data_IF_080966628174
#
_entry.id   IF_080966628174
#
_cell.length_a   1.000
_cell.length_b   1.000
_cell.length_c   1.000
_cell.angle_alpha   90.00
_cell.angle_beta   90.00
_cell.angle_gamma   90.00
#
_symmetry.space_group_name_H-M   'P 1'
#
loop_
_entity.id
_entity.type
_entity.pdbx_description
1 polymer ?
#
# COMPACT_ATOMS: atom_id res chain seq x y z
N UNK A 1 -8.37 -20.89 3.22
CA UNK A 1 -8.26 -20.71 2.62
C UNK A 1 -7.08 -19.07 2.47
N UNK A 2 -6.00 -18.93 2.28
CA UNK A 2 -4.84 -17.88 2.33
C UNK A 2 -5.91 -16.80 1.67
N UNK A 3 -5.32 -15.32 2.32
CA UNK A 3 -6.29 -14.44 1.58
C UNK A 3 -6.07 -13.44 0.19
N UNK A 4 -4.76 -14.15 -0.59
CA UNK A 4 -4.13 -14.35 -1.87
C UNK A 4 -4.97 -15.24 -2.57
N UNK A 5 -5.74 -16.40 -2.11
CA UNK A 5 -6.35 -17.25 -2.75
C UNK A 5 -7.69 -16.42 -3.33
N UNK A 6 -8.63 -15.52 -2.45
CA UNK A 6 -9.76 -14.90 -3.03
C UNK A 6 -8.98 -13.78 -3.60
N UNK A 7 -8.30 -13.27 -4.02
CA UNK A 7 -7.82 -12.02 -4.16
C UNK A 7 -8.26 -11.78 -5.78
N UNK A 8 -8.72 -13.13 -6.45
CA UNK A 8 -9.03 -12.80 -8.15
C UNK A 8 -7.06 -12.82 -9.19
N UNK A 9 -6.22 -12.99 -8.06
CA UNK A 9 -4.73 -13.08 -9.07
C UNK A 9 -4.96 -13.79 -9.72
N UNK A 10 -4.05 -13.36 -11.44
CA UNK A 10 -4.10 -14.29 -12.17
C UNK A 10 -3.58 -15.78 -12.11
N UNK A 11 -3.89 -17.03 -12.57
CA UNK A 11 -3.19 -17.76 -12.20
C UNK A 11 -1.94 -17.92 -13.09
N UNK A 12 -1.00 -18.42 -11.93
CA UNK A 12 0.09 -19.43 -12.40
C UNK A 12 1.50 -17.73 -12.44
N UNK A 13 1.07 -17.03 -11.75
CA UNK A 13 2.03 -15.76 -11.52
C UNK A 13 2.82 -15.84 -10.27
N UNK A 14 4.55 -16.51 -10.70
CA UNK A 14 5.22 -16.68 -9.44
C UNK A 14 6.14 -15.62 -8.80
N UNK A 15 4.85 -14.77 -7.79
CA UNK A 15 4.95 -13.81 -7.11
C UNK A 15 6.54 -13.61 -6.03
N UNK A 16 7.14 -15.09 -5.97
CA UNK A 16 7.80 -15.41 -5.33
C UNK A 16 9.45 -15.23 -5.54
N UNK A 17 9.01 -15.55 -7.28
CA UNK A 17 10.48 -15.16 -8.05
C UNK A 17 10.78 -13.76 -7.78
N UNK A 18 9.30 -12.55 -8.36
CA UNK A 18 9.68 -11.50 -7.92
C UNK A 18 10.19 -10.65 -7.03
N UNK A 19 9.81 -11.72 -6.02
CA UNK A 19 10.70 -10.88 -4.55
C UNK A 19 11.65 -11.12 -4.12
N UNK A 20 12.67 -12.70 -5.16
CA UNK A 20 13.63 -13.30 -4.98
C UNK A 20 14.40 -12.67 -5.69
N UNK A 21 14.02 -11.43 -6.93
CA UNK A 21 15.28 -11.14 -7.81
C UNK A 21 15.20 -9.31 -7.21
N UNK A 22 14.63 -8.95 -6.46
CA UNK A 22 15.28 -7.62 -5.90
C UNK A 22 16.50 -7.25 -5.20
N UNK A 23 17.04 -6.60 -5.75
CA UNK A 23 18.42 -5.89 -5.42
C UNK A 23 18.81 -5.89 -4.25
N UNK A 24 17.70 -5.49 -3.04
CA UNK A 24 17.85 -5.26 -1.96
C UNK A 24 17.18 -5.98 -1.07
N UNK A 25 17.34 -6.56 -0.12
CA UNK A 25 16.17 -7.09 0.96
C UNK A 25 14.98 -6.44 1.09
N UNK A 26 14.11 -7.31 1.16
CA UNK A 26 12.63 -6.73 1.05
C UNK A 26 12.29 -7.10 3.05
N UNK A 27 12.14 -5.75 3.04
CA UNK A 27 10.90 -6.04 4.77
C UNK A 27 9.73 -6.63 4.52
N UNK A 28 9.00 -6.43 3.29
CA UNK A 28 7.79 -6.77 2.86
C UNK A 28 7.27 -6.36 1.31
N UNK A 29 6.62 -7.32 1.10
CA UNK A 29 5.84 -7.17 -0.13
C UNK A 29 4.40 -7.61 -0.42
N UNK A 30 3.37 -7.01 -0.71
CA UNK A 30 2.16 -6.33 -0.74
C UNK A 30 1.28 -6.58 -1.97
N UNK A 31 0.32 -7.04 -2.43
CA UNK A 31 -0.67 -6.95 -3.31
C UNK A 31 -1.68 -5.74 -3.25
N UNK A 32 -1.66 -4.84 -3.57
CA UNK A 32 -1.87 -3.93 -3.99
C UNK A 32 -3.32 -3.80 -5.46
N UNK A 33 -3.50 -2.27 -5.38
CA UNK A 33 -4.28 -2.11 -6.76
C UNK A 33 -5.49 -2.43 -6.38
N UNK A 34 -6.43 -3.37 -8.03
CA UNK A 34 -7.82 -3.76 -8.02
C UNK A 34 -7.88 -4.67 -7.13
N UNK A 35 -7.04 -5.73 -7.02
CA UNK A 35 -7.20 -7.27 -6.02
C UNK A 35 -7.14 -6.69 -4.67
N UNK A 36 -6.33 -5.67 -4.37
CA UNK A 36 -6.30 -5.23 -2.63
C UNK A 36 -7.86 -4.54 -2.11
N UNK A 37 -8.60 -3.98 -3.52
CA UNK A 37 -9.49 -2.85 -3.43
C UNK A 37 -10.82 -3.71 -4.10
N UNK A 38 -11.03 -5.17 -4.68
CA UNK A 38 -11.53 -6.39 -4.05
C UNK A 38 -12.69 -6.03 -5.61
N UNK A 39 -12.12 -5.50 -6.42
CA UNK A 39 -13.07 -5.38 -7.97
C UNK A 39 -11.72 -5.98 -9.19
N UNK A 40 -11.35 -6.54 -9.11
CA UNK A 40 -10.04 -6.86 -10.08
C UNK A 40 -10.48 -7.45 -11.55
N UNK A 41 -10.98 -7.04 -12.64
CA UNK A 41 -10.85 -7.44 -14.35
C UNK A 41 -10.24 -8.79 -14.88
N UNK A 42 -10.49 -9.41 -15.19
CA UNK A 42 -9.72 -10.44 -15.71
C UNK A 42 -8.51 -10.03 -16.08
N UNK A 43 -8.08 -9.00 -16.43
CA UNK A 43 -6.82 -8.36 -17.17
C UNK A 43 -5.76 -7.30 -15.85
N UNK A 44 -6.73 -7.57 -15.19
CA UNK A 44 -5.99 -6.12 -14.03
C UNK A 44 -4.63 -6.90 -14.09
N UNK A 45 -3.77 -5.73 -13.95
CA UNK A 45 -2.31 -6.23 -13.66
C UNK A 45 -2.46 -6.28 -12.16
N UNK A 46 -1.09 -6.97 -11.61
CA UNK A 46 -0.63 -7.01 -10.31
C UNK A 46 0.09 -6.00 -9.77
N UNK A 47 -0.54 -5.46 -9.09
CA UNK A 47 0.06 -3.94 -8.90
C UNK A 47 1.15 -4.34 -7.37
N UNK A 48 1.97 -4.55 -7.12
CA UNK A 48 3.36 -5.17 -5.80
C UNK A 48 3.51 -3.61 -5.14
N UNK A 49 3.67 -3.12 -3.69
CA UNK A 49 4.09 -2.89 -3.09
C UNK A 49 4.79 -2.97 -2.07
N UNK A 50 5.95 -2.61 -1.81
CA UNK A 50 6.12 -2.76 -0.68
C UNK A 50 7.85 -1.85 -0.34
N UNK A 51 8.73 -2.73 0.98
CA UNK A 51 9.81 -1.81 1.61
C UNK A 51 10.92 -2.53 1.28
N UNK A 52 11.96 -2.05 0.98
CA UNK A 52 13.21 -2.61 0.76
C UNK A 52 14.18 -1.75 2.09
N UNK A 53 15.23 -2.42 2.32
CA UNK A 53 16.49 -1.99 3.14
C UNK A 53 17.59 -1.89 2.55
N UNK A 54 17.80 -0.15 2.48
CA UNK A 54 19.30 0.00 1.89
C UNK A 54 20.37 -0.32 2.60
N UNK A 55 21.20 -1.07 2.31
CA UNK A 55 22.43 -0.53 3.09
C UNK A 55 23.14 0.68 3.67
N UNK A 56 23.46 0.42 4.84
CA UNK A 56 24.25 1.53 5.06
C UNK A 56 24.64 2.95 4.83
N UNK A 57 25.94 2.23 4.10
CA UNK A 57 26.40 2.83 3.35
C UNK A 57 25.61 3.49 1.91
N UNK A 58 24.81 2.79 1.45
CA UNK A 58 24.48 3.18 0.74
C UNK A 58 23.55 4.47 0.86
N UNK A 59 22.96 4.65 2.16
CA UNK A 59 22.43 5.45 2.74
C UNK A 59 23.22 6.75 3.15
N UNK A 60 24.68 6.92 3.61
CA UNK A 60 25.40 8.07 4.07
C UNK A 60 26.23 8.32 3.37
N UNK A 61 26.63 7.33 2.44
CA UNK A 61 27.94 7.63 0.84
C UNK A 61 27.36 9.12 0.69
N UNK A 62 28.02 9.93 -0.40
CA UNK A 62 27.88 11.38 -0.24
C UNK A 62 27.00 11.50 -1.96
N UNK A 63 26.26 10.33 -2.42
CA UNK A 63 25.33 10.78 -3.61
C UNK A 63 24.10 10.51 -2.77
N UNK A 64 23.15 10.97 -3.83
CA UNK A 64 21.37 10.80 -3.22
C UNK A 64 21.08 9.43 -3.28
N UNK A 65 21.37 8.72 -2.41
CA UNK A 65 20.22 7.44 -2.15
C UNK A 65 19.18 7.25 -2.70
N UNK A 66 19.45 6.22 -3.69
CA UNK A 66 17.81 5.49 -4.64
C UNK A 66 17.16 5.15 -3.96
N UNK A 67 16.05 6.07 -2.97
CA UNK A 67 14.69 5.24 -2.04
C UNK A 67 13.58 4.58 -2.14
N UNK A 68 13.74 4.58 -3.94
CA UNK A 68 12.92 3.90 -4.63
C UNK A 68 13.43 3.24 -5.74
N UNK A 69 12.31 2.20 -5.90
CA UNK A 69 12.46 0.80 -6.88
C UNK A 69 11.39 0.71 -7.38
N UNK A 70 11.47 0.64 -8.89
CA UNK A 70 10.14 0.69 -9.42
C UNK A 70 11.06 -0.38 -10.79
N UNK A 71 9.76 -1.57 -10.67
CA UNK A 71 10.39 -2.65 -11.73
C UNK A 71 8.48 -3.44 -12.18
N UNK A 72 9.03 -3.59 -13.67
CA UNK A 72 7.61 -3.53 -14.45
C UNK A 72 8.10 -5.00 -15.18
N UNK A 73 7.44 -5.77 -15.17
CA UNK A 73 6.93 -7.28 -15.79
C UNK A 73 6.16 -8.05 -16.68
N UNK A 74 6.41 -8.18 -17.89
CA UNK A 74 5.14 -8.98 -18.28
C UNK A 74 5.34 -10.63 -18.27
N UNK A 75 5.03 -11.19 -17.30
CA UNK A 75 5.15 -12.76 -17.46
C UNK A 75 4.15 -13.67 -17.67
N UNK A 76 4.04 -14.48 -18.66
CA UNK A 76 2.81 -15.13 -18.63
C UNK A 76 1.64 -14.67 -19.30
N UNK A 77 1.32 -13.14 -20.07
CA UNK A 77 0.03 -12.48 -20.48
C UNK A 77 -0.29 -11.80 -19.10
N UNK A 78 0.37 -11.59 -18.13
CA UNK A 78 0.44 -10.86 -17.11
C UNK A 78 1.31 -9.50 -16.38
N UNK A 79 0.82 -8.04 -16.60
CA UNK A 79 2.06 -7.05 -16.30
C UNK A 79 1.64 -6.93 -14.58
N UNK A 80 2.89 -6.84 -14.19
CA UNK A 80 3.20 -6.71 -12.65
C UNK A 80 3.96 -5.63 -12.16
N UNK A 81 3.67 -4.49 -11.84
CA UNK A 81 4.59 -3.51 -11.05
C UNK A 81 4.75 -3.54 -10.00
N UNK A 82 6.18 -3.90 -9.58
CA UNK A 82 6.15 -3.72 -8.30
C UNK A 82 7.06 -1.91 -8.26
N UNK A 83 6.56 -1.39 -6.73
CA UNK A 83 6.90 -0.42 -6.22
C UNK A 83 7.61 -0.70 -4.83
N UNK A 84 9.15 -0.50 -4.57
CA UNK A 84 9.16 -0.07 -3.17
C UNK A 84 10.08 0.52 -2.47
N UNK A 85 9.66 1.09 -1.36
CA UNK A 85 10.70 2.35 -0.83
C UNK A 85 11.40 1.69 0.22
N UNK A 86 12.83 2.63 0.53
CA UNK A 86 13.47 2.27 1.52
C UNK A 86 12.70 2.47 3.06
N UNK A 87 13.19 1.44 3.86
CA UNK A 87 12.28 1.41 5.50
C UNK A 87 12.67 3.17 5.61
N UNK A 88 13.71 3.73 5.79
CA UNK A 88 13.51 5.07 6.32
C UNK A 88 12.44 6.32 5.60
N UNK A 89 12.48 5.93 4.20
CA UNK A 89 11.25 6.66 3.45
C UNK A 89 9.75 6.11 3.75
N UNK A 90 10.05 4.91 4.03
CA UNK A 90 8.37 4.68 4.29
C UNK A 90 8.01 5.06 5.38
N UNK A 91 8.78 4.86 6.29
CA UNK A 91 7.86 5.29 7.94
C UNK A 91 7.86 7.00 7.99
N UNK A 92 8.92 7.80 7.46
CA UNK A 92 8.43 9.07 7.24
C UNK A 92 6.98 9.25 6.24
N UNK A 93 7.09 8.71 5.21
CA UNK A 93 5.18 8.37 4.56
C UNK A 93 4.68 7.85 5.96
N UNK A 94 4.43 7.14 6.28
CA UNK A 94 3.62 6.70 7.35
C UNK A 94 3.18 7.92 8.37
N UNK A 95 4.14 8.85 9.06
CA UNK A 95 3.81 9.71 10.07
C UNK A 95 3.48 10.96 8.95
N UNK A 96 3.36 11.07 7.88
CA UNK A 96 2.28 11.77 6.78
C UNK A 96 1.43 11.68 6.51
N UNK A 97 0.53 11.09 7.25
CA UNK A 97 -0.79 11.16 7.06
C UNK A 97 -1.62 10.75 5.84
N UNK A 98 -0.45 9.77 5.24
CA UNK A 98 -0.74 8.81 4.19
C UNK A 98 -1.24 7.45 4.24
N UNK A 99 -2.56 7.56 3.44
CA UNK A 99 -3.55 6.54 3.82
C UNK A 99 -2.71 5.39 2.76
N UNK A 100 -2.28 5.76 1.61
CA UNK A 100 -2.17 5.44 0.61
C UNK A 100 -0.95 4.20 0.97
N UNK A 101 -0.32 4.45 2.42
CA UNK A 101 1.16 3.70 2.28
C UNK A 101 0.24 2.86 3.72
N UNK A 102 -0.64 3.51 4.31
CA UNK A 102 -1.34 2.48 5.30
C UNK A 102 -1.38 1.07 4.52
N UNK A 103 -2.20 1.59 3.99
CA UNK A 103 -3.11 0.33 2.47
C UNK A 103 -2.18 -0.04 1.86
N UNK A 104 -0.90 -0.19 1.87
CA UNK A 104 -0.24 -1.08 1.61
C UNK A 104 0.42 -1.88 2.76
N UNK A 105 0.66 -1.53 3.70
CA UNK A 105 1.67 -1.73 4.97
C UNK A 105 0.08 -3.17 5.51
N UNK A 106 -0.85 -2.63 5.93
CA UNK A 106 -2.10 -3.45 6.47
C UNK A 106 -2.63 -3.97 5.29
N UNK A 107 -1.94 -4.22 4.33
CA UNK A 107 -2.97 -5.41 3.07
C UNK A 107 -2.92 -6.51 3.89
N UNK A 108 -3.68 -7.42 3.77
CA UNK A 108 -3.85 -8.93 4.30
C UNK A 108 -3.42 -9.44 2.91
N UNK A 109 -3.01 -9.15 1.83
CA UNK A 109 -2.62 -9.77 0.70
C UNK A 109 -0.73 -9.73 0.42
N UNK A 110 -0.40 -10.46 1.36
CA UNK A 110 1.09 -10.40 1.37
C UNK A 110 1.74 -11.60 1.19
N UNK A 111 2.51 -11.03 0.44
CA UNK A 111 3.50 -11.87 -0.47
C UNK A 111 4.77 -12.67 -0.08
N UNK A 112 5.74 -11.02 0.71
CA UNK A 112 6.57 -11.16 1.84
C UNK A 112 6.50 -10.38 2.70
N UNK A 113 6.98 -11.42 3.58
CA UNK A 113 7.64 -11.08 5.03
C UNK A 113 8.30 -10.66 6.05
N UNK A 114 8.62 -9.61 7.01
CA UNK A 114 9.88 -10.09 8.12
C UNK A 114 9.41 -9.24 8.77
N UNK A 115 10.05 -9.68 9.77
CA UNK A 115 9.81 -9.20 11.88
C UNK A 115 9.81 -7.62 11.58
N UNK A 116 10.22 -7.30 11.27
CA UNK A 116 10.33 -5.93 10.67
C UNK A 116 8.69 -5.32 10.01
N UNK A 117 8.26 -5.93 8.97
CA UNK A 117 6.77 -5.70 8.69
C UNK A 117 6.42 -6.08 9.45
N UNK A 118 6.32 -6.82 10.54
CA UNK A 118 4.69 -7.68 12.09
C UNK A 118 5.35 -6.21 12.56
N UNK A 119 6.53 -5.49 12.89
CA UNK A 119 6.75 -4.60 14.08
C UNK A 119 5.94 -3.69 13.60
N UNK A 120 6.56 -3.60 12.20
CA UNK A 120 5.55 -2.16 11.84
C UNK A 120 4.01 -1.86 11.33
N UNK A 121 3.85 -3.12 11.41
CA UNK A 121 2.01 -3.44 11.44
C UNK A 121 1.57 -3.36 12.87
N UNK A 122 1.85 -3.49 14.00
CA UNK A 122 2.08 -2.84 15.31
C UNK A 122 1.87 -1.63 15.66
N UNK A 123 3.04 -1.24 14.93
CA UNK A 123 2.95 0.34 15.32
C UNK A 123 2.75 0.68 14.46
N UNK A 124 1.65 0.47 13.36
CA UNK A 124 0.50 1.17 12.54
C UNK A 124 -0.54 2.44 13.10
N UNK A 125 -0.77 1.96 14.44
CA UNK A 125 -2.01 2.21 15.01
C UNK A 125 -1.77 3.56 15.56
N UNK A 126 -0.64 3.80 15.87
CA UNK A 126 0.48 4.97 16.19
C UNK A 126 0.35 5.91 15.45
N UNK A 127 0.47 5.68 14.39
CA UNK A 127 0.79 6.88 12.73
C UNK A 127 -0.37 7.34 12.63
N UNK A 128 -1.91 6.69 13.23
CA UNK A 128 -3.59 7.22 12.52
C UNK A 128 -3.41 8.07 13.30
N UNK A 129 -4.27 9.77 12.64
CA UNK A 129 -4.64 10.67 13.07
C UNK A 129 -5.69 10.97 12.09
N UNK A 130 -6.91 12.23 12.90
CA UNK A 130 -7.92 12.47 12.20
C UNK A 130 -7.46 13.53 10.63
N UNK A 131 -6.39 13.48 10.66
CA UNK A 131 -5.84 14.25 8.95
C UNK A 131 -5.61 13.40 8.03
N UNK A 132 -6.05 12.04 8.30
CA UNK A 132 -6.13 11.04 7.34
C UNK A 132 -7.58 11.43 6.31
N UNK A 133 -8.50 11.58 6.97
CA UNK A 133 -10.19 11.72 6.44
C UNK A 133 -9.36 12.77 5.52
N UNK A 134 -8.89 14.20 5.72
CA UNK A 134 -7.98 14.75 4.31
C UNK A 134 -7.65 13.95 3.20
N UNK A 135 -6.86 12.85 3.22
CA UNK A 135 -5.98 12.37 2.38
C UNK A 135 -7.04 11.64 1.46
N UNK A 136 -7.57 10.69 2.36
CA UNK A 136 -9.05 10.18 1.75
C UNK A 136 -10.00 10.90 0.80
N UNK A 137 -10.27 12.00 1.23
CA UNK A 137 -10.70 13.05 0.47
C UNK A 137 -10.36 13.34 -0.77
N UNK A 138 -9.30 13.95 -0.69
CA UNK A 138 -8.68 14.35 -1.47
C UNK A 138 -8.26 13.59 -2.49
N UNK A 139 -7.76 12.30 -2.60
CA UNK A 139 -7.87 11.27 -3.02
C UNK A 139 -8.82 10.70 -4.25
N UNK A 140 -10.15 10.87 -3.15
CA UNK A 140 -11.76 10.37 -4.04
C UNK A 140 -11.74 11.88 -4.64
N UNK A 141 -12.00 13.15 -4.20
CA UNK A 141 -11.35 14.17 -5.32
C UNK A 141 -10.82 14.37 -6.82
N UNK A 142 -9.79 13.72 -6.95
CA UNK A 142 -8.64 13.08 -8.05
C UNK A 142 -9.49 12.18 -9.10
N UNK A 143 -10.27 10.90 -8.36
CA UNK A 143 -10.32 10.00 -9.17
C UNK A 143 -11.90 10.62 -9.54
N UNK A 144 -12.86 11.28 -8.67
CA UNK A 144 -14.06 11.75 -9.09
C UNK A 144 -13.88 12.15 -10.33
N UNK A 145 -12.81 13.51 -10.33
CA UNK A 145 -12.09 14.43 -11.69
C UNK A 145 -11.91 13.59 -12.97
N UNK A 146 -11.15 12.43 -12.62
CA UNK A 146 -10.78 11.18 -13.74
C UNK A 146 -11.94 11.05 -14.39
N UNK A 147 -12.93 10.00 -13.46
CA UNK A 147 -14.29 9.31 -13.74
C UNK A 147 -15.43 10.32 -14.77
N UNK A 148 -14.92 12.07 -14.24
CA UNK A 148 -16.05 13.03 -14.69
C UNK A 148 -14.99 13.27 -16.47
N UNK A 149 -14.33 13.06 -16.70
CA UNK A 149 -13.53 12.86 -17.99
C UNK A 149 -13.67 11.91 -18.73
N UNK A 150 -13.14 10.62 -18.26
CA UNK A 150 -13.36 9.34 -19.20
C UNK A 150 -14.45 8.48 -19.15
N UNK A 151 -15.29 8.11 -17.82
CA UNK A 151 -16.61 7.81 -17.91
C UNK A 151 -16.34 6.38 -17.02
N UNK A 152 -15.12 5.96 -17.16
CA UNK A 152 -14.46 4.53 -16.70
C UNK A 152 -15.10 4.07 -15.50
N UNK A 153 -15.49 2.85 -14.83
CA UNK A 153 -15.80 2.52 -13.52
C UNK A 153 -14.20 2.82 -12.65
N UNK A 154 -13.19 2.53 -13.26
CA UNK A 154 -12.30 2.16 -12.51
C UNK A 154 -11.82 3.44 -11.16
N UNK A 155 -11.81 4.61 -11.99
CA UNK A 155 -12.03 5.89 -11.12
C UNK A 155 -13.24 5.82 -10.23
N UNK A 156 -14.19 5.57 -10.88
CA UNK A 156 -15.58 5.77 -9.75
C UNK A 156 -15.50 4.93 -8.72
N UNK A 157 -15.05 3.84 -8.63
CA UNK A 157 -14.77 2.70 -7.54
C UNK A 157 -14.36 2.98 -6.65
N UNK A 158 -12.56 3.48 -7.40
CA UNK A 158 -11.80 4.24 -6.53
C UNK A 158 -12.28 5.18 -5.48
N UNK A 159 -13.23 6.28 -6.24
CA UNK A 159 -13.68 7.70 -5.36
C UNK A 159 -14.99 6.60 -4.11
N UNK A 160 -15.50 6.22 -4.70
CA UNK A 160 -16.35 5.43 -3.80
C UNK A 160 -15.92 4.80 -2.48
N UNK A 161 -14.47 3.99 -2.78
CA UNK A 161 -13.82 2.88 -2.16
C UNK A 161 -13.36 4.22 -1.17
N UNK A 162 -12.47 4.98 -1.70
CA UNK A 162 -11.79 6.42 -0.59
C UNK A 162 -12.37 7.24 0.59
N UNK A 163 -13.78 7.48 0.08
CA UNK A 163 -14.65 7.66 1.08
C UNK A 163 -14.82 6.65 2.17
N UNK A 164 -15.26 5.74 1.71
CA UNK A 164 -16.09 4.59 2.81
C UNK A 164 -14.10 3.85 3.52
N UNK A 165 -13.44 4.35 3.17
CA UNK A 165 -12.13 3.89 3.64
C UNK A 165 -12.08 4.94 5.29
N UNK A 166 -12.08 6.27 4.24
CA UNK A 166 -12.10 7.11 5.46
C UNK A 166 -13.07 8.00 6.50
N UNK A 167 -14.41 6.89 5.99
CA UNK A 167 -15.34 7.10 6.88
C UNK A 167 -15.17 6.18 8.03
N UNK A 168 -14.36 4.59 7.69
CA UNK A 168 -14.80 3.79 8.39
C UNK A 168 -13.15 4.07 9.29
N UNK A 169 -12.26 4.85 8.54
CA UNK A 169 -11.19 4.46 9.04
C UNK A 169 -11.47 5.70 10.55
N UNK A 170 -11.91 6.67 10.02
CA UNK A 170 -12.65 8.27 11.26
C UNK A 170 -13.37 7.45 12.42
N UNK A 171 -14.50 6.59 12.03
CA UNK A 171 -14.86 5.87 13.17
C UNK A 171 -14.17 4.72 13.69
N UNK A 172 -14.08 3.82 13.15
CA UNK A 172 -13.30 2.84 14.19
C UNK A 172 -11.73 2.28 14.46
N UNK A 173 -11.13 3.65 13.93
CA UNK A 173 -9.41 3.38 14.23
C UNK A 173 -8.97 2.07 13.43
N UNK A 174 -9.59 2.11 12.42
CA UNK A 174 -8.89 0.68 11.19
C UNK A 174 -8.82 1.13 9.84
N UNK A 175 -7.82 1.12 9.19
CA UNK A 175 -7.95 1.16 7.52
C UNK A 175 -8.70 -0.51 7.06
N UNK A 176 -9.23 0.21 6.26
CA UNK A 176 -9.79 -1.20 5.23
C UNK A 176 -10.07 -0.69 3.98
N UNK A 177 -9.16 -1.39 3.09
CA UNK A 177 -9.26 -0.58 2.11
C UNK A 177 -10.17 -1.70 0.68
N UNK A 178 -10.54 -2.65 1.04
CA UNK A 178 -11.28 -3.29 0.16
C UNK A 178 -12.69 -3.40 0.28
N UNK A 179 -12.78 -2.53 -0.75
CA UNK A 179 -14.56 -2.12 -1.34
C UNK A 179 -15.61 -2.78 -0.51
N UNK A 180 -15.55 -4.24 -0.93
CA UNK A 180 -17.22 -5.60 -1.17
C UNK A 180 -17.14 -5.23 0.99
N UNK A 181 -15.55 -5.33 1.50
CA UNK A 181 -15.85 -5.56 3.14
C UNK A 181 -16.56 -4.13 3.65
N UNK A 182 -15.87 -3.73 2.72
CA UNK A 182 -16.40 -1.68 3.21
C UNK A 182 -18.13 -1.27 3.09
N UNK A 183 -18.70 -1.96 2.08
CA UNK A 183 -20.34 -2.36 2.13
C UNK A 183 -20.81 -2.76 3.12
N UNK A 184 -20.33 -4.00 3.50
CA UNK A 184 -21.04 -4.61 4.58
C UNK A 184 -20.88 -4.12 5.99
N UNK A 185 -19.47 -2.92 6.21
CA UNK A 185 -18.87 -1.77 7.27
C UNK A 185 -19.88 -0.58 7.43
N UNK A 186 -20.18 -0.33 6.33
CA UNK A 186 -20.29 1.40 6.47
C UNK A 186 -21.82 1.27 5.37
N UNK A 187 -22.39 2.22 5.44
CA UNK A 187 -23.87 2.37 4.76
C UNK A 187 -23.36 3.16 3.47
N UNK A 188 -23.87 2.43 2.36
CA UNK A 188 -23.16 2.89 1.02
C UNK A 188 -24.74 2.90 -0.23
N UNK A 189 -24.26 3.20 -1.34
CA UNK A 189 -25.59 3.13 -2.15
C UNK A 189 -25.31 1.61 -2.69
N UNK A 190 -26.71 1.26 -3.00
CA UNK A 190 -26.78 -0.39 -3.32
C UNK A 190 -26.20 -0.82 -4.50
N UNK A 191 -26.43 -0.05 -5.60
CA UNK A 191 -25.69 -0.19 -6.77
C UNK A 191 -24.09 -0.54 -6.57
N UNK A 192 -23.58 0.03 -5.86
CA UNK A 192 -22.26 -0.52 -5.53
C UNK A 192 -21.81 -1.77 -5.88
N UNK A 193 -22.50 -2.61 -5.70
CA UNK A 193 -22.29 -4.34 -5.80
C UNK A 193 -22.70 -4.33 -7.38
N UNK A 194 -23.56 -3.91 -8.07
CA UNK A 194 -23.73 -4.06 -9.53
C UNK A 194 -22.31 -3.03 -10.20
N UNK A 195 -21.85 -2.34 -10.03
CA UNK A 195 -20.65 -1.58 -10.71
C UNK A 195 -19.74 -2.49 -10.28
N UNK A 196 -19.48 -2.85 -9.02
CA UNK A 196 -18.24 -3.92 -8.95
C UNK A 196 -18.14 -5.24 -9.89
N UNK A 197 -19.55 -6.02 -9.87
CA UNK A 197 -19.70 -6.82 -10.45
C UNK A 197 -19.38 -6.60 -12.14
N UNK A 198 -19.69 -5.30 -12.34
CA UNK A 198 -19.46 -4.60 -14.34
C UNK A 198 -18.56 -4.31 -14.61
N UNK A 199 -17.43 -4.09 -13.21
CA UNK A 199 -15.56 -3.46 -13.48
C UNK A 199 -15.17 -4.48 -13.88
N UNK A 200 -15.68 -6.15 -12.63
CA UNK A 200 -15.13 -7.38 -13.13
C UNK A 200 -15.18 -8.14 -14.28
N UNK A 201 -16.28 -8.07 -14.93
CA UNK A 201 -16.72 -8.38 -16.45
C UNK A 201 -15.36 -7.54 -17.84
N UNK A 202 -15.44 -6.29 -17.20
CA UNK A 202 -15.33 -5.57 -18.49
C UNK A 202 -13.98 -4.28 -17.89
N UNK A 203 -12.55 -4.56 -17.85
CA UNK A 203 -11.17 -3.36 -17.14
C UNK A 203 -11.91 -2.18 -17.68
N UNK A 204 -12.23 -1.79 -18.85
CA UNK A 204 -13.11 -0.25 -19.12
C UNK A 204 -13.92 -0.25 -19.13
N UNK A 205 -14.73 -0.92 -18.43
CA UNK A 205 -16.45 -0.74 -18.44
C UNK A 205 -17.32 0.58 -18.23
N UNK A 206 -17.73 0.82 -19.20
CA UNK A 206 -18.39 2.36 -19.01
C UNK A 206 -19.87 2.36 -17.79
N UNK A 207 -19.93 3.24 -16.88
CA UNK A 207 -21.48 3.11 -16.83
C UNK A 207 -22.56 2.45 -16.86
N UNK A 208 -22.81 2.61 -18.28
CA UNK A 208 -24.09 2.23 -19.16
C UNK A 208 -25.35 2.88 -17.90
N UNK A 209 -26.26 2.62 -18.06
CA UNK A 209 -27.60 3.15 -17.46
C UNK A 209 -27.88 2.09 -16.17
N UNK A 210 -26.39 2.14 -15.41
CA UNK A 210 -27.06 0.94 -13.99
C UNK A 210 -27.16 2.33 -13.36
N UNK A 211 -26.35 3.76 -12.98
CA UNK A 211 -27.03 4.58 -12.39
C UNK A 211 -27.03 5.82 -13.30
N UNK A 212 -27.97 6.37 -12.89
CA UNK A 212 -27.71 8.19 -13.31
C UNK A 212 -26.76 9.13 -12.77
N UNK A 213 -26.38 9.92 -13.71
CA UNK A 213 -25.01 10.57 -13.08
C UNK A 213 -25.42 12.02 -12.06
N UNK A 214 -26.65 12.37 -11.86
CA UNK A 214 -27.14 13.21 -11.14
C UNK A 214 -27.10 12.21 -9.66
N UNK A 215 -27.82 11.22 -9.87
CA UNK A 215 -27.55 10.24 -8.48
C UNK A 215 -26.00 9.83 -7.82
N UNK A 216 -25.29 9.38 -9.07
CA UNK A 216 -23.81 9.66 -8.51
C UNK A 216 -23.34 10.68 -7.81
N UNK A 217 -23.32 11.64 -8.67
CA UNK A 217 -22.79 13.10 -7.76
C UNK A 217 -23.39 13.34 -6.55
N UNK A 218 -24.67 12.88 -6.42
CA UNK A 218 -25.16 13.40 -4.69
C UNK A 218 -24.70 12.47 -3.76
N UNK A 219 -24.51 10.88 -4.42
CA UNK A 219 -23.86 10.22 -3.29
C UNK A 219 -22.22 10.43 -3.19
N UNK A 220 -21.80 10.84 -4.07
CA UNK A 220 -20.05 11.12 -4.01
C UNK A 220 -20.35 12.60 -3.18
N UNK A 221 -20.69 13.33 -2.94
CA UNK A 221 -21.40 14.39 -2.25
C UNK A 221 -22.20 13.84 -0.62
N UNK A 222 -22.73 13.19 -0.89
CA UNK A 222 -23.05 12.97 0.33
C UNK A 222 -21.88 11.83 1.37
N UNK A 223 -21.16 11.15 0.77
CA UNK A 223 -20.45 9.92 1.75
C UNK A 223 -18.86 11.30 1.97
N UNK A 224 -19.06 12.34 0.87
CA UNK A 224 -17.93 13.21 1.33
C UNK A 224 -17.90 14.31 2.48
N UNK A 225 -19.42 14.65 2.56
CA UNK A 225 -19.94 15.10 3.59
C UNK A 225 -19.84 14.07 4.76
N UNK A 226 -20.30 13.29 4.76
CA UNK A 226 -19.95 11.98 5.45
C UNK A 226 -18.38 11.71 6.55
N UNK A 227 -17.52 12.04 5.61
CA UNK A 227 -16.29 11.41 5.50
C UNK A 227 -16.11 12.88 6.62
N UNK A 228 -16.41 14.43 6.30
CA UNK A 228 -16.22 15.66 7.20
C UNK A 228 -16.67 15.22 8.52
N UNK A 229 -17.94 14.81 8.40
CA UNK A 229 -18.72 14.60 9.69
C UNK A 229 -17.27 13.76 10.69
N UNK A 230 -17.59 12.47 10.18
CA UNK A 230 -16.92 11.57 10.99
C UNK A 230 -15.47 12.20 11.43
N UNK A 231 -14.89 12.99 10.74
CA UNK A 231 -13.37 13.94 10.85
C UNK A 231 -13.39 14.46 11.88
N UNK A 232 -14.85 15.64 12.04
CA UNK A 232 -14.72 16.31 13.29
C UNK A 232 -15.38 15.17 14.47
N UNK A 233 -16.16 14.02 14.04
CA UNK A 233 -16.35 13.36 15.60
C UNK A 233 -15.37 12.45 16.19
N UNK A 234 -14.44 12.46 14.90
CA UNK A 234 -13.46 11.04 15.53
C UNK A 234 -12.55 11.12 16.55
N UNK A 235 -12.10 10.09 17.34
CA UNK A 235 -11.18 10.11 18.99
C UNK A 235 -9.77 10.24 18.23
N UNK A 236 -9.61 9.64 17.21
CA UNK A 236 -8.18 10.03 16.46
C UNK A 236 -7.39 10.83 16.99
N UNK A 237 -6.32 10.91 17.27
CA UNK A 237 -5.31 12.20 17.37
C UNK A 237 -4.71 12.88 16.38
N UNK A 238 -4.39 14.55 16.79
CA UNK A 238 -4.38 15.40 16.04
C UNK A 238 -2.87 15.16 15.20
N UNK A 239 -1.88 14.50 16.20
CA UNK A 239 -0.32 13.85 16.02
C UNK A 239 -0.06 12.75 15.56
N UNK A 240 0.54 12.09 14.98
CA UNK A 240 1.19 10.98 14.90
C UNK A 240 2.10 10.48 16.58
N UNK A 241 1.97 9.48 17.53
CA UNK A 241 2.45 8.86 18.04
C UNK A 241 3.62 7.70 18.15
N UNK A 242 4.40 7.39 18.67
CA UNK A 242 5.28 6.41 18.27
C UNK A 242 6.47 6.72 17.29
N UNK A 243 6.59 7.81 17.03
CA UNK A 243 7.89 8.17 16.30
C UNK A 243 9.39 7.65 17.00
N UNK A 244 9.20 7.76 17.84
CA UNK A 244 10.60 7.18 18.54
C UNK A 244 11.24 5.67 18.53
N UNK A 245 9.72 4.84 18.44
CA UNK A 245 9.81 3.67 18.08
C UNK A 245 9.67 3.06 16.52
N UNK A 246 9.51 3.60 15.89
CA UNK A 246 9.98 3.76 14.54
C UNK A 246 11.20 3.98 14.16
N UNK A 247 11.69 5.00 15.06
CA UNK A 247 12.85 5.27 14.47
C UNK A 247 14.26 4.10 14.74
N UNK A 248 13.43 3.71 16.27
CA UNK A 248 14.17 2.58 16.94
C UNK A 248 14.16 1.49 16.01
N UNK A 249 13.04 1.19 15.37
CA UNK A 249 12.94 0.11 14.63
C UNK A 249 13.86 0.57 13.30
N UNK A 250 13.75 1.46 12.73
CA UNK A 250 14.81 1.82 11.14
C UNK A 250 16.27 1.45 11.42
N UNK A 251 16.50 2.00 12.55
CA UNK A 251 18.06 1.41 12.95
C UNK A 251 18.46 0.77 13.61
N UNK A 252 17.44 -0.33 14.24
CA UNK A 252 17.77 -1.64 14.50
C UNK A 252 18.10 -2.81 13.50
N UNK A 253 16.90 -2.45 12.25
CA UNK A 253 16.55 -2.94 11.09
C UNK A 253 17.97 -2.79 10.33
N UNK A 254 18.74 -1.49 10.27
CA UNK A 254 20.17 -1.54 9.06
C UNK A 254 21.00 -1.75 9.97
N UNK A 255 21.37 -1.97 11.69
CA UNK A 255 22.73 -2.30 12.23
C UNK A 255 22.68 -3.86 12.25
N UNK A 256 21.15 -4.39 12.55
CA UNK A 256 21.41 -5.97 11.98
C UNK A 256 21.54 -6.84 10.58
N UNK A 257 21.27 -5.90 10.01
CA UNK A 257 21.92 -5.89 8.34
C UNK A 257 23.14 -6.65 7.55
N UNK A 258 23.29 -7.74 7.69
CA UNK A 258 24.79 -8.21 7.13
C UNK A 258 25.68 -7.24 6.62
N UNK A 259 25.33 -6.89 5.71
CA UNK A 259 25.77 -5.95 4.48
C UNK A 259 25.97 -4.93 5.48
N UNK A 260 25.66 -4.82 6.81
CA UNK A 260 26.32 -3.64 7.60
C UNK A 260 27.94 -3.55 7.88
N UNK A 261 28.16 -5.08 7.93
CA UNK A 261 29.52 -5.87 8.75
C UNK A 261 30.35 -5.12 7.38
N UNK A 262 31.61 -4.76 7.38
CA UNK A 262 33.10 -4.83 6.64
C UNK A 262 33.32 -5.86 6.23
N UNK A 263 33.52 -6.08 4.88
CA UNK A 263 34.59 -7.61 5.09
C UNK A 263 35.45 -7.73 6.20
N UNK A 264 35.24 -8.86 6.71
CA UNK A 264 36.46 -9.52 7.86
C UNK A 264 38.13 -9.07 7.39
N UNK A 265 38.53 -8.30 7.51
CA UNK A 265 40.74 -7.59 7.14
C UNK A 265 41.00 -9.27 7.19
N UNK A 266 41.41 -9.68 5.62
CA UNK A 266 42.63 -10.77 5.57
C UNK A 266 43.44 -10.68 6.76
N UNK A 267 43.11 -11.85 7.51
CA UNK A 267 44.28 -11.93 8.86
C UNK A 267 45.57 -12.26 8.21
N UNK A 268 46.46 -11.33 8.53
CA UNK A 268 47.70 -11.39 7.70
C UNK A 268 48.54 -12.61 8.74
N UNK A 269 48.72 -13.76 7.57
CA UNK A 269 49.52 -14.51 8.43
C UNK A 269 51.08 -14.09 7.88
N UNK A 270 51.24 -13.23 8.90
CA UNK A 270 52.60 -12.73 9.21
C UNK A 270 53.46 -14.21 10.28
N UNK A 271 54.33 -14.83 9.26
CA UNK A 271 55.29 -15.67 10.45
C UNK A 271 55.40 -17.07 9.59
N UNK A 272 56.35 -17.66 9.25
CA UNK A 272 57.76 -17.15 9.65
C UNK A 272 58.61 -16.47 8.59
N UNK A 273 59.54 -16.30 9.08
CA UNK A 273 61.18 -16.57 8.98
C UNK A 273 62.14 -17.29 8.98
N UNK A 274 62.43 -17.76 8.16
CA UNK A 274 63.62 -19.27 8.40
C UNK A 274 64.57 -17.94 7.59
N UNK A 275 65.77 -17.74 8.83
CA UNK A 275 66.91 -17.50 8.38
C UNK A 275 67.75 -18.92 8.59
N UNK A 276 69.18 -19.30 8.14
CA UNK A 276 69.11 -20.77 7.99
C UNK A 276 70.02 -21.25 6.52
#
# INVERSE_FOLDING_TARGET
MTALAGAGLPAGVDLAAVVAEQPDPLVFATVSGAHLYGFPSRDSDVDLRGVHLLSVAALVGLGEPAQTRTAMWHRDGVEMDLVTHDLRKFVQLMLRRNGYVLEQLLSPLVVHTSPVHAALVELALGVLTRHHGHHYRGFAATQRRLFDRTGELKPLLYAFRALLTGVHLMRAGRVVAHLPTLLDAEPAPAYLADLIAAKRTAEHGALGDLVGRDVLGRDLDALAARLDQAQQDTRLPEQPSGSRELDDLVVSARLADPRHHPPEAPVSRTGERRAG
#
